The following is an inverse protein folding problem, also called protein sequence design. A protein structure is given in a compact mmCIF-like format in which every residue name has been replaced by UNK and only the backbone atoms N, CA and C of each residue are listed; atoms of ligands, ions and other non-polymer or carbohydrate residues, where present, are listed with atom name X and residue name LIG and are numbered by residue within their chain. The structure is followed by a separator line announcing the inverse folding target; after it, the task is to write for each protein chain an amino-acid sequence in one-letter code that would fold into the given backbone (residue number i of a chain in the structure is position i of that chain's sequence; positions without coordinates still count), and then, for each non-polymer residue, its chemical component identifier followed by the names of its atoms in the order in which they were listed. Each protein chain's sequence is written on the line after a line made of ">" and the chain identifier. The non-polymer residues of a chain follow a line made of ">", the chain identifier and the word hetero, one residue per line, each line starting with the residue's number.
data_IF_434663776278
#
_entry.id   IF_434663776278
#
_cell.length_a   1.000
_cell.length_b   1.000
_cell.length_c   1.000
_cell.angle_alpha   90.00
_cell.angle_beta   90.00
_cell.angle_gamma   90.00
#
_symmetry.space_group_name_H-M   'P 1'
#
loop_
_entity.id
_entity.type
_entity.pdbx_description
1 polymer ?
#
# COMPACT_ATOMS: atom_id res chain seq x y z
N UNK A 1 -8.04 10.53 15.29
CA UNK A 1 -6.94 9.56 15.88
C UNK A 1 -5.61 9.11 14.43
N UNK A 2 -4.61 9.04 14.55
CA UNK A 2 -3.93 9.04 13.41
C UNK A 2 -3.22 7.48 13.99
N UNK A 3 -3.90 6.87 12.66
CA UNK A 3 -3.35 5.38 12.53
C UNK A 3 -1.71 5.79 12.01
N UNK A 4 -0.64 5.49 13.39
CA UNK A 4 0.72 4.87 13.38
C UNK A 4 1.01 3.95 12.73
N UNK A 5 -0.21 2.96 12.13
CA UNK A 5 0.13 2.10 11.17
C UNK A 5 1.08 2.12 9.74
N UNK A 6 2.37 1.60 9.49
CA UNK A 6 2.90 1.75 8.73
C UNK A 6 1.77 1.70 6.84
N UNK A 7 2.18 2.85 6.48
CA UNK A 7 1.75 3.37 4.95
C UNK A 7 2.74 2.52 4.15
N UNK A 8 1.58 1.53 3.19
CA UNK A 8 2.60 1.27 2.17
C UNK A 8 2.28 0.83 0.95
N UNK A 9 2.44 0.59 -0.08
CA UNK A 9 1.84 0.64 -1.36
C UNK A 9 1.33 -0.43 -1.79
N UNK A 10 0.28 -0.73 -1.93
CA UNK A 10 0.22 -2.60 -2.79
C UNK A 10 0.77 -2.38 -4.32
N UNK A 11 1.76 -2.82 -4.92
CA UNK A 11 1.81 -2.98 -6.00
C UNK A 11 1.05 -3.68 -6.75
N UNK A 12 0.97 -5.22 -6.58
CA UNK A 12 -0.08 -5.88 -7.35
C UNK A 12 -0.25 -6.82 -6.66
N UNK A 13 -1.19 -7.46 -7.30
CA UNK A 13 -1.28 -9.25 -6.46
C UNK A 13 -1.22 -10.55 -7.60
N UNK A 14 -0.27 -10.91 -6.70
CA UNK A 14 0.45 -12.11 -7.72
C UNK A 14 -0.34 -13.80 -6.81
N UNK A 15 -1.18 -14.32 -7.32
CA UNK A 15 -1.42 -15.37 -7.19
C UNK A 15 -2.27 -15.61 -5.66
N UNK A 16 -3.45 -14.55 -5.90
CA UNK A 16 -3.89 -13.55 -4.82
C UNK A 16 -3.26 -13.53 -2.85
N UNK A 17 -1.84 -13.24 -3.12
CA UNK A 17 -1.16 -12.69 -2.38
C UNK A 17 -0.99 -11.11 -2.72
N UNK A 18 -1.44 -9.93 -1.60
CA UNK A 18 -1.12 -8.63 -2.35
C UNK A 18 0.35 -8.37 -1.78
N UNK A 19 1.09 -7.89 -2.74
CA UNK A 19 2.28 -7.27 -2.42
C UNK A 19 2.47 -6.14 -2.18
N UNK A 20 3.13 -5.56 -1.41
CA UNK A 20 3.08 -4.31 -0.16
C UNK A 20 4.86 -3.73 -0.63
N UNK A 21 5.16 -2.48 -1.07
CA UNK A 21 6.37 -1.89 -1.13
C UNK A 21 6.22 -0.63 -0.80
N UNK A 22 7.08 -0.61 -0.25
CA UNK A 22 7.89 1.02 0.22
C UNK A 22 9.38 0.76 0.30
N UNK A 23 9.44 2.66 -0.43
CA UNK A 23 10.99 2.26 -1.51
C UNK A 23 11.09 1.56 -2.41
N UNK A 24 11.90 0.95 -1.89
CA UNK A 24 13.13 -0.77 -3.19
C UNK A 24 12.41 -1.58 -2.50
N UNK A 25 12.02 -1.84 -1.10
CA UNK A 25 11.72 -3.10 -0.36
C UNK A 25 10.12 -3.56 -0.76
N UNK A 26 10.19 -4.31 -1.47
CA UNK A 26 8.70 -4.92 -1.44
C UNK A 26 8.72 -6.54 -0.08
N UNK A 27 7.74 -6.89 0.05
CA UNK A 27 7.00 -8.15 0.98
C UNK A 27 5.68 -8.51 0.63
N UNK A 28 5.06 -9.67 1.04
CA UNK A 28 4.04 -10.27 1.05
C UNK A 28 3.48 -9.49 2.30
N UNK A 29 1.66 -9.02 1.63
CA UNK A 29 1.07 -9.05 3.05
C UNK A 29 0.58 -9.90 3.85
N UNK A 30 1.14 -10.04 5.42
CA UNK A 30 0.64 -11.37 6.12
C UNK A 30 -0.85 -11.01 6.42
N UNK A 31 -1.55 -10.13 6.63
CA UNK A 31 -2.87 -10.58 6.64
C UNK A 31 -3.57 -9.29 5.48
N UNK A 32 -3.91 -9.86 4.48
CA UNK A 32 -4.70 -8.96 3.26
C UNK A 32 -5.72 -8.72 3.82
N UNK A 33 -6.57 -9.19 4.22
CA UNK A 33 -8.03 -8.68 4.95
C UNK A 33 -8.03 -7.50 5.93
N UNK A 34 -6.90 -7.28 6.73
CA UNK A 34 -6.96 -5.96 7.80
C UNK A 34 -6.11 -5.09 6.61
N UNK A 35 -6.04 -4.62 5.60
CA UNK A 35 -5.53 -4.43 5.41
C UNK A 35 -6.78 -3.05 4.89
N UNK A 36 -6.30 -1.74 4.95
CA UNK A 36 -7.29 -0.51 4.59
C UNK A 36 -6.86 0.13 3.52
N UNK A 37 -7.37 0.15 2.73
CA UNK A 37 -6.83 1.31 1.53
C UNK A 37 -7.56 2.77 1.95
N UNK A 38 -6.28 3.40 2.33
CA UNK A 38 -6.52 4.53 2.47
C UNK A 38 -6.63 6.29 1.72
N UNK A 39 -6.02 5.82 0.52
CA UNK A 39 -5.44 6.77 -0.43
C UNK A 39 -5.53 5.72 -1.80
N UNK A 40 -5.71 5.88 -3.32
CA UNK A 40 -5.81 5.66 -4.12
C UNK A 40 -4.56 5.80 -5.14
N UNK A 41 -3.88 5.12 -6.25
CA UNK A 41 -3.24 5.92 -7.11
C UNK A 41 -3.44 6.99 -7.83
N UNK A 42 -4.78 7.20 -8.27
CA UNK A 42 -5.33 8.33 -8.96
C UNK A 42 -5.06 9.92 -7.70
N UNK A 43 -5.92 9.80 -6.47
CA UNK A 43 -5.52 10.27 -5.52
C UNK A 43 -4.08 10.69 -5.26
N UNK A 44 -3.02 9.51 -4.74
CA UNK A 44 -1.63 9.99 -4.49
C UNK A 44 -1.31 11.09 -5.81
N UNK A 45 -1.71 10.47 -7.42
CA UNK A 45 -0.95 11.29 -8.44
C UNK A 45 -2.10 13.30 -8.55
N UNK A 46 -3.08 13.19 -8.08
CA UNK A 46 -3.78 14.45 -7.39
C UNK A 46 -3.11 15.23 -6.43
N UNK A 47 -2.99 14.63 -5.57
CA UNK A 47 -1.71 15.06 -4.42
C UNK A 47 -0.66 15.59 -4.40
N UNK A 48 0.30 15.22 -5.64
CA UNK A 48 1.74 15.00 -5.99
C UNK A 48 2.62 14.51 -5.02
N UNK A 49 1.79 13.11 -4.58
CA UNK A 49 2.49 12.14 -4.12
C UNK A 49 3.28 11.02 -4.58
N UNK A 50 4.38 11.27 -5.22
CA UNK A 50 5.51 10.34 -6.31
C UNK A 50 6.43 9.51 -5.40
N UNK A 51 6.04 10.06 -4.30
CA UNK A 51 7.66 8.94 -3.67
C UNK A 51 7.21 7.47 -3.26
#
# INVERSE_FOLDING_TARGET
>A
MEDNGRRTIVTDIHQGVYLLRCGSRVWPAVDPVGLRIIRTRAQRIADGDFR
#
